data_IF_673709813671
#
_entry.id   IF_673709813671
#
_cell.length_a   1.000
_cell.length_b   1.000
_cell.length_c   1.000
_cell.angle_alpha   90.00
_cell.angle_beta   90.00
_cell.angle_gamma   90.00
#
_symmetry.space_group_name_H-M   'P 1'
#
loop_
_entity.id
_entity.type
_entity.pdbx_description
1 polymer ?
#
# COMPACT_ATOMS: atom_id res chain seq x y z
N UNK A 1 32.69 -1.98 -0.19
CA UNK A 1 30.91 -2.42 -0.30
C UNK A 1 29.73 -1.56 -1.24
N UNK A 2 29.53 -1.87 -2.00
CA UNK A 2 28.75 -1.10 -3.13
C UNK A 2 27.38 -0.74 -3.13
N UNK A 3 27.25 0.66 -2.97
CA UNK A 3 25.94 1.35 -2.32
C UNK A 3 24.72 0.80 -2.61
N UNK A 4 24.26 0.31 -4.46
CA UNK A 4 23.71 -0.42 -5.25
C UNK A 4 23.33 -1.58 -4.22
N UNK A 5 23.99 -2.81 -3.78
CA UNK A 5 24.00 -3.89 -3.28
C UNK A 5 23.37 -4.12 -1.76
N UNK A 6 23.66 -3.04 -0.92
CA UNK A 6 22.60 -2.71 0.12
C UNK A 6 21.22 -2.37 -0.25
N UNK A 7 21.08 -1.22 -0.58
CA UNK A 7 19.80 -0.81 -1.27
C UNK A 7 18.71 -2.35 -1.39
N UNK A 8 19.44 -2.83 -2.23
CA UNK A 8 18.51 -4.05 -2.72
C UNK A 8 18.30 -4.88 -1.81
N UNK A 9 19.64 -5.03 -0.78
CA UNK A 9 19.62 -6.01 0.47
C UNK A 9 17.87 -5.56 1.39
N UNK A 10 18.05 -4.26 1.58
CA UNK A 10 17.23 -4.12 2.46
C UNK A 10 15.68 -4.05 2.01
N UNK A 11 15.60 -3.90 0.58
CA UNK A 11 14.61 -4.01 0.33
C UNK A 11 13.64 -5.48 0.16
N UNK A 12 14.97 -6.46 0.05
CA UNK A 12 14.48 -8.04 -0.05
C UNK A 12 13.81 -8.10 1.73
N UNK A 13 14.78 -7.65 2.20
CA UNK A 13 14.25 -8.36 4.07
C UNK A 13 13.21 -7.68 4.41
N UNK A 14 12.76 -6.24 3.86
CA UNK A 14 11.42 -5.23 3.95
C UNK A 14 10.41 -6.11 3.08
N UNK A 15 10.40 -6.72 2.04
CA UNK A 15 8.89 -7.38 1.11
C UNK A 15 8.57 -8.92 1.63
N UNK A 16 9.76 -9.47 3.03
CA UNK A 16 10.11 -10.78 3.88
C UNK A 16 9.32 -10.15 5.13
N UNK A 17 8.64 -9.25 5.20
CA UNK A 17 7.97 -8.53 6.68
C UNK A 17 6.49 -9.15 6.66
N UNK A 18 6.18 -9.58 7.75
CA UNK A 18 4.96 -10.34 8.21
C UNK A 18 3.76 -9.23 7.32
N UNK A 19 3.95 -8.14 7.50
CA UNK A 19 3.09 -7.44 7.22
C UNK A 19 2.80 -7.49 5.41
N UNK A 20 4.00 -7.72 4.65
CA UNK A 20 3.81 -7.54 3.42
C UNK A 20 2.98 -8.88 2.91
N UNK A 21 3.28 -10.26 3.63
CA UNK A 21 2.96 -11.36 3.24
C UNK A 21 1.15 -11.43 3.34
N UNK A 22 1.18 -10.57 4.51
CA UNK A 22 -0.52 -10.53 4.79
C UNK A 22 -0.98 -9.97 4.12
N UNK A 23 -0.60 -8.33 3.11
CA UNK A 23 -1.01 -7.80 2.06
C UNK A 23 -1.12 -8.82 1.04
N UNK A 24 0.11 -9.21 0.81
CA UNK A 24 0.02 -10.56 -0.32
C UNK A 24 -1.41 -11.11 -0.36
N UNK A 25 -2.24 -11.24 0.56
CA UNK A 25 -3.12 -12.23 0.53
C UNK A 25 -4.79 -11.47 -0.18
N UNK A 26 -4.44 -10.08 -0.10
CA UNK A 26 -5.37 -9.23 -0.89
C UNK A 26 -5.50 -8.67 -1.97
N UNK A 27 -4.19 -9.88 -3.53
CA UNK A 27 -3.81 -9.43 -4.10
C UNK A 27 -4.24 -10.61 -5.36
N UNK A 28 -4.45 -10.51 -6.10
CA UNK A 28 -4.85 -11.65 -7.33
C UNK A 28 -3.75 -12.67 -6.63
N UNK A 29 -3.83 -14.18 -7.02
CA UNK A 29 -2.88 -15.32 -6.69
C UNK A 29 -1.85 -15.68 -7.08
N UNK A 30 -1.01 -14.99 -8.09
CA UNK A 30 -0.37 -15.30 -8.61
C UNK A 30 1.23 -13.82 -9.06
N UNK A 31 0.81 -13.02 -8.72
CA UNK A 31 1.83 -11.40 -8.38
C UNK A 31 2.20 -11.58 -6.99
N UNK A 32 3.23 -11.66 -6.50
CA UNK A 32 4.17 -11.48 -5.53
C UNK A 32 3.84 -9.39 -5.74
N UNK A 33 3.82 -9.63 -4.27
CA UNK A 33 4.06 -7.50 -3.88
C UNK A 33 5.57 -6.98 -4.35
N UNK A 34 5.53 -6.45 -5.50
CA UNK A 34 6.64 -5.78 -5.63
C UNK A 34 6.85 -4.74 -4.41
N UNK A 35 8.03 -3.98 -4.38
CA UNK A 35 8.14 -2.74 -3.85
C UNK A 35 7.96 -1.17 -4.31
N UNK A 36 7.65 -1.62 -6.14
CA UNK A 36 7.10 -0.50 -6.47
C UNK A 36 5.73 -0.77 -6.19
N UNK A 37 5.22 -1.44 -6.05
CA UNK A 37 3.52 -1.14 -5.92
C UNK A 37 3.02 -0.86 -4.48
N UNK A 38 4.22 -1.11 -3.75
CA UNK A 38 3.82 -0.28 -2.30
C UNK A 38 3.65 1.03 -2.52
N UNK A 39 4.81 1.38 -2.84
CA UNK A 39 5.41 3.19 -3.09
C UNK A 39 3.88 3.55 -3.75
N UNK A 40 3.88 3.03 -5.12
CA UNK A 40 2.68 3.55 -5.97
C UNK A 40 1.15 3.62 -5.14
N UNK A 41 0.89 3.17 -3.84
CA UNK A 41 0.05 3.60 -3.31
C UNK A 41 -1.47 2.52 -3.76
N UNK A 42 -1.59 2.16 -4.84
CA UNK A 42 -2.71 1.26 -5.46
C UNK A 42 -2.74 -0.27 -4.20
N UNK A 43 -1.97 -0.63 -4.09
CA UNK A 43 -1.59 -1.84 -3.38
C UNK A 43 -2.66 -1.43 -2.51
N UNK A 44 -2.05 -0.73 -1.50
CA UNK A 44 -2.64 0.04 0.30
C UNK A 44 -4.41 0.31 -0.11
N UNK A 45 -4.55 0.95 -1.52
CA UNK A 45 -5.88 1.52 -1.73
C UNK A 45 -6.87 0.26 -2.13
N UNK A 46 -6.47 -1.38 -2.69
CA UNK A 46 -7.15 -2.05 -3.12
C UNK A 46 -6.93 -2.66 -1.56
N UNK A 47 -6.16 -3.08 -0.71
CA UNK A 47 -6.55 -3.67 0.54
C UNK A 47 -7.62 -2.80 1.31
N UNK A 48 -7.53 -1.72 0.97
CA UNK A 48 -8.24 -0.70 2.28
C UNK A 48 -9.27 -0.74 1.52
N UNK A 49 -9.88 -0.87 0.66
CA UNK A 49 -11.94 -1.11 -0.05
C UNK A 49 -11.97 -2.29 0.45
N UNK A 50 -11.23 -3.40 0.10
CA UNK A 50 -11.37 -4.92 0.35
C UNK A 50 -12.04 -5.00 1.94
N UNK A 51 -11.51 -4.19 2.99
CA UNK A 51 -11.69 -4.09 4.10
C UNK A 51 -12.94 -3.25 5.04
N UNK A 52 -13.01 -2.00 4.48
CA UNK A 52 -13.96 -0.94 4.29
C UNK A 52 -14.80 -1.03 2.97
N UNK A 53 -16.18 -1.35 3.36
CA UNK A 53 -16.84 -1.47 2.44
C UNK A 53 -17.37 0.05 1.91
N UNK A 54 -17.57 1.17 2.51
CA UNK A 54 -17.51 2.61 2.50
C UNK A 54 -17.05 3.04 0.95
N UNK A 55 -15.62 2.29 0.78
CA UNK A 55 -14.73 2.75 0.00
C UNK A 55 -14.78 2.09 -1.43
N UNK A 56 -15.53 0.92 -1.59
CA UNK A 56 -15.79 0.20 -2.78
C UNK A 56 -16.19 1.10 -3.90
N UNK A 57 -16.35 2.18 -3.93
CA UNK A 57 -16.89 2.87 -4.84
C UNK A 57 -15.65 4.14 -5.03
N UNK A 58 -14.85 4.55 -4.24
CA UNK A 58 -13.24 5.39 -3.85
C UNK A 58 -12.60 4.83 -4.92
N UNK A 59 -12.19 5.79 -5.76
CA UNK A 59 -10.75 6.05 -6.67
C UNK A 59 -9.73 6.86 -5.79
N UNK A 60 -8.53 6.54 -6.70
CA UNK A 60 -7.27 7.24 -5.42
C UNK A 60 -7.48 8.84 -6.47
N UNK A 61 -6.70 9.91 -5.37
CA UNK A 61 -7.28 10.89 -5.75
C UNK A 61 -6.56 11.74 -7.18
N UNK A 62 -5.07 10.88 -7.49
CA UNK A 62 -4.27 10.76 -8.61
C UNK A 62 -3.98 9.88 -9.30
N UNK A 63 -4.19 9.06 -10.57
CA UNK A 63 -3.85 8.47 -11.27
C UNK A 63 -1.85 8.46 -11.74
N UNK A 64 -1.59 9.48 -11.64
CA UNK A 64 0.00 9.95 -12.23
C UNK A 64 0.83 9.14 -11.04
N UNK A 65 1.67 9.04 -11.84
CA UNK A 65 2.91 7.68 -10.68
C UNK A 65 4.17 8.87 -10.48
N UNK A 66 4.18 10.05 -10.51
CA UNK A 66 5.01 10.89 -9.88
C UNK A 66 4.90 11.39 -8.36
N UNK A 67 5.98 11.47 -7.89
CA UNK A 67 6.31 11.62 -6.30
C UNK A 67 5.16 11.81 -5.52
N UNK A 68 5.21 13.38 -5.87
CA UNK A 68 3.79 14.23 -5.16
C UNK A 68 1.62 13.40 -5.52
N UNK A 69 2.08 13.27 -6.65
CA UNK A 69 1.00 12.12 -6.98
C UNK A 69 0.80 11.21 -5.55
N UNK A 70 1.78 10.07 -5.38
CA UNK A 70 2.26 9.17 -4.52
C UNK A 70 1.59 9.40 -3.27
N UNK A 71 2.35 10.88 -3.01
CA UNK A 71 2.13 11.17 -1.29
C UNK A 71 0.70 11.62 -1.15
N UNK A 72 0.11 12.16 -1.86
CA UNK A 72 -1.62 12.37 -1.48
C UNK A 72 -2.04 11.34 -1.66
N UNK A 73 -1.79 10.16 -2.74
CA UNK A 73 -2.47 9.02 -2.89
C UNK A 73 -2.54 8.42 -1.05
N UNK A 74 -1.48 8.33 -0.86
CA UNK A 74 -0.83 7.40 0.58
C UNK A 74 -1.40 8.53 1.69
N UNK A 75 -1.69 10.27 1.77
CA UNK A 75 -2.70 10.25 3.00
C UNK A 75 -4.40 10.54 2.84
N UNK A 76 -4.24 10.57 1.43
CA UNK A 76 -5.99 10.01 1.67
C UNK A 76 -5.99 8.84 2.46
N UNK A 77 -5.34 7.48 1.79
CA UNK A 77 -5.19 6.46 2.46
C UNK A 77 -5.07 6.11 3.73
N UNK A 78 -4.51 6.78 4.73
CA UNK A 78 -4.34 6.83 6.32
C UNK A 78 -5.37 7.89 6.89
N UNK A 79 -5.97 8.74 6.37
CA UNK A 79 -7.57 9.37 6.17
C UNK A 79 -8.21 8.71 5.87
N UNK A 80 -8.13 7.77 5.56
CA UNK A 80 -9.11 6.50 5.17
C UNK A 80 -9.31 5.59 6.61
N UNK A 81 -7.99 4.84 6.80
CA UNK A 81 -7.67 3.92 7.67
C UNK A 81 -8.43 4.76 9.32
N UNK A 82 -7.55 5.84 9.24
CA UNK A 82 -8.06 7.00 10.59
C UNK A 82 -9.90 7.17 10.78
N UNK A 83 -10.82 7.17 9.96
CA UNK A 83 -11.76 7.32 9.77
C UNK A 83 -12.41 6.08 10.44
N UNK A 84 -12.04 4.90 9.63
CA UNK A 84 -12.48 3.73 9.80
C UNK A 84 -12.43 3.01 10.98
N UNK A 85 -11.15 3.51 11.72
CA UNK A 85 -10.56 3.13 13.14
C UNK A 85 -11.68 3.80 14.12
N UNK A 86 -11.73 5.18 13.78
CA UNK A 86 -12.85 6.35 14.28
C UNK A 86 -14.01 5.77 14.60
N UNK A 87 -14.81 5.30 13.34
CA UNK A 87 -16.15 4.69 13.78
C UNK A 87 -16.74 3.80 13.71
N UNK A 88 -15.44 2.94 13.94
CA UNK A 88 -15.68 1.18 13.96
C UNK A 88 -15.08 0.84 15.29
N UNK A 89 -14.05 1.38 15.92
CA UNK A 89 -13.44 0.44 16.96
C UNK A 89 -13.20 1.58 18.16
N UNK A 90 -14.16 2.77 17.96
CA UNK A 90 -14.55 3.40 19.22
C UNK A 90 -15.89 3.70 18.96
#
# INVERSE_FOLDING_TARGET
MNTISVVTRDINEFLKHPLIIWAESFIEKENKLSYEQLINSTCFHSIIRSIDPRLQNSRLPNEAADTSSRLVNLDFILRSIRSFVQVKLI
#
